data_IF_514802285287
#
_entry.id   IF_514802285287
#
_cell.length_a   1.000
_cell.length_b   1.000
_cell.length_c   1.000
_cell.angle_alpha   90.00
_cell.angle_beta   90.00
_cell.angle_gamma   90.00
#
_symmetry.space_group_name_H-M   'P 1'
#
loop_
_entity.id
_entity.type
_entity.pdbx_description
1 polymer ?
#
# COMPACT_ATOMS: atom_id res chain seq x y z
N UNK A 1 14.76 56.88 -43.18
CA UNK A 1 14.96 55.90 -42.90
C UNK A 1 15.28 54.94 -41.72
N UNK A 2 13.76 53.97 -42.02
CA UNK A 2 13.66 53.32 -40.78
C UNK A 2 13.95 51.86 -40.95
N UNK A 3 14.66 51.21 -39.67
CA UNK A 3 15.05 50.17 -39.23
C UNK A 3 14.35 49.15 -39.50
N UNK A 4 14.37 47.72 -40.35
CA UNK A 4 13.46 46.58 -40.67
C UNK A 4 13.41 45.93 -39.08
N UNK A 5 12.19 46.19 -38.70
CA UNK A 5 12.64 45.72 -37.10
C UNK A 5 12.41 44.17 -37.25
N UNK A 6 13.39 43.57 -36.35
CA UNK A 6 14.03 42.14 -36.28
C UNK A 6 12.83 41.04 -35.77
N UNK A 7 12.04 39.78 -36.52
CA UNK A 7 11.26 39.32 -36.12
C UNK A 7 11.68 38.41 -34.66
N UNK A 8 10.56 39.01 -33.42
CA UNK A 8 11.00 38.29 -32.21
C UNK A 8 10.94 36.31 -32.60
N UNK A 9 11.82 35.59 -32.69
CA UNK A 9 12.07 34.16 -33.10
C UNK A 9 12.28 33.30 -31.64
N UNK A 10 10.75 33.95 -31.17
CA UNK A 10 10.40 32.68 -29.94
C UNK A 10 9.98 31.54 -30.51
N UNK A 11 10.89 30.29 -29.51
CA UNK A 11 10.23 29.02 -30.46
C UNK A 11 8.85 28.56 -30.07
N UNK A 12 8.29 28.14 -30.70
CA UNK A 12 7.00 27.81 -30.44
C UNK A 12 6.73 27.01 -28.96
N UNK A 13 6.00 27.21 -28.04
CA UNK A 13 5.91 26.53 -26.87
C UNK A 13 5.35 25.28 -27.35
N UNK A 14 6.37 24.14 -27.19
CA UNK A 14 5.78 22.74 -27.57
C UNK A 14 4.34 22.75 -26.67
N UNK A 15 3.30 22.71 -27.61
CA UNK A 15 1.67 22.37 -26.62
C UNK A 15 2.06 21.15 -25.99
N UNK A 16 1.83 21.20 -24.87
CA UNK A 16 1.97 19.70 -23.78
C UNK A 16 0.96 18.95 -24.23
N UNK A 17 1.21 17.83 -24.49
CA UNK A 17 -0.20 16.73 -24.51
C UNK A 17 -1.39 17.01 -23.51
N UNK A 18 -2.76 17.20 -23.80
CA UNK A 18 -3.66 16.73 -22.42
C UNK A 18 -3.64 15.84 -21.75
N UNK A 19 -4.29 15.54 -20.71
CA UNK A 19 -4.68 14.17 -20.10
C UNK A 19 -5.03 13.42 -20.31
N UNK A 20 -4.65 11.98 -20.23
CA UNK A 20 -5.55 11.30 -20.95
C UNK A 20 -7.32 11.03 -19.93
N UNK A 21 -7.83 10.55 -20.68
CA UNK A 21 -9.61 11.03 -20.60
C UNK A 21 -9.34 9.39 -19.49
N UNK A 22 -9.87 9.42 -18.40
CA UNK A 22 -9.89 8.14 -17.71
C UNK A 22 -11.41 8.54 -17.20
N UNK A 23 -12.51 9.04 -17.70
CA UNK A 23 -13.96 8.92 -17.50
C UNK A 23 -14.09 9.75 -16.50
N UNK A 24 -15.69 9.37 -15.95
CA UNK A 24 -16.02 10.41 -14.64
C UNK A 24 -15.53 8.97 -13.53
N UNK A 25 -15.60 9.71 -12.47
CA UNK A 25 -14.65 9.28 -11.30
C UNK A 25 -15.33 10.32 -9.99
N UNK A 26 -15.39 9.20 -9.05
CA UNK A 26 -15.71 9.77 -7.80
C UNK A 26 -14.82 11.04 -7.27
N UNK A 27 -15.11 12.15 -6.58
CA UNK A 27 -14.15 13.82 -6.18
C UNK A 27 -13.35 12.54 -4.87
N UNK A 28 -13.57 11.97 -4.53
CA UNK A 28 -12.64 11.08 -3.22
C UNK A 28 -11.40 10.43 -4.17
N UNK A 29 -11.65 10.41 -5.32
CA UNK A 29 -10.46 9.08 -5.73
C UNK A 29 -9.41 9.50 -5.60
N UNK A 30 -8.28 8.75 -4.87
CA UNK A 30 -6.86 9.21 -4.65
C UNK A 30 -7.01 10.06 -3.33
N UNK A 31 -8.01 11.12 -2.94
CA UNK A 31 -7.42 11.93 -1.88
C UNK A 31 -7.27 11.18 -0.51
N UNK A 32 -7.75 10.51 -0.02
CA UNK A 32 -8.18 9.39 0.94
C UNK A 32 -6.66 8.98 1.02
N UNK A 33 -5.87 8.28 0.18
CA UNK A 33 -4.53 7.64 0.22
C UNK A 33 -3.42 8.88 0.01
N UNK A 34 -3.72 10.08 -0.14
CA UNK A 34 -3.18 11.24 -0.37
C UNK A 34 -2.80 11.49 0.89
N UNK A 35 -4.11 11.76 1.63
CA UNK A 35 -4.04 12.21 3.36
C UNK A 35 -3.14 11.29 3.92
N UNK A 36 -3.54 10.26 3.70
CA UNK A 36 -2.56 9.01 4.71
C UNK A 36 -1.49 8.75 4.01
N UNK A 37 -1.07 9.08 2.92
CA UNK A 37 0.72 8.97 2.91
C UNK A 37 1.38 10.12 3.88
N UNK A 38 1.01 11.16 3.88
CA UNK A 38 1.35 12.45 4.83
C UNK A 38 1.23 11.60 6.57
N UNK A 39 0.20 11.29 6.52
CA UNK A 39 -0.41 11.07 7.54
C UNK A 39 0.93 9.90 8.54
N UNK A 40 1.46 8.61 7.60
CA UNK A 40 2.06 7.81 7.84
C UNK A 40 3.31 7.60 7.57
N UNK A 41 3.47 8.77 6.57
CA UNK A 41 5.33 9.39 6.67
C UNK A 41 5.72 10.11 7.80
N UNK A 42 4.85 11.08 8.41
CA UNK A 42 5.07 11.55 9.98
C UNK A 42 4.80 10.62 10.77
N UNK A 43 4.11 9.54 11.32
CA UNK A 43 3.99 8.46 12.38
C UNK A 43 5.17 7.46 11.85
N UNK A 44 4.77 6.96 11.17
CA UNK A 44 5.89 6.17 10.46
C UNK A 44 7.07 6.66 11.05
N UNK A 45 7.85 7.43 10.56
CA UNK A 45 8.66 8.32 11.27
C UNK A 45 9.10 8.12 12.65
N UNK A 46 8.46 8.55 13.53
CA UNK A 46 8.31 8.57 14.72
C UNK A 46 8.43 7.05 14.89
N UNK A 47 7.77 5.93 14.56
CA UNK A 47 8.46 4.49 14.97
C UNK A 47 9.55 3.96 14.45
N UNK A 48 9.86 4.50 13.59
CA UNK A 48 11.16 4.12 12.81
C UNK A 48 12.14 4.69 14.34
N UNK A 49 12.27 6.13 14.33
CA UNK A 49 13.38 6.22 15.75
C UNK A 49 12.78 6.13 16.36
N UNK A 50 11.51 5.62 17.10
CA UNK A 50 11.73 4.51 18.26
C UNK A 50 11.90 3.30 18.12
N UNK A 51 11.78 2.76 17.22
CA UNK A 51 12.53 1.74 17.15
C UNK A 51 13.95 1.36 17.05
N UNK A 52 14.81 2.12 16.14
CA UNK A 52 15.89 2.43 16.49
C UNK A 52 16.70 2.89 17.92
N UNK A 53 15.85 3.65 18.16
CA UNK A 53 16.12 3.85 19.88
C UNK A 53 16.34 3.05 21.01
N UNK A 54 15.39 2.24 20.63
CA UNK A 54 14.95 0.90 21.95
C UNK A 54 15.43 -0.19 21.28
N UNK A 55 15.65 -0.46 19.95
CA UNK A 55 16.20 -1.69 19.80
C UNK A 55 18.05 -1.91 19.08
N UNK A 56 18.29 -0.43 19.12
CA UNK A 56 19.87 -0.44 18.21
C UNK A 56 19.41 -0.51 16.65
N UNK A 57 20.19 -0.83 16.14
CA UNK A 57 20.45 -1.03 14.57
C UNK A 57 20.68 -2.73 14.53
N UNK A 58 19.21 -3.14 15.24
CA UNK A 58 19.01 -4.46 15.06
C UNK A 58 17.75 -4.80 13.82
N UNK A 59 17.53 -6.18 13.75
CA UNK A 59 16.79 -6.40 12.94
C UNK A 59 15.39 -6.01 12.63
N UNK A 60 15.18 -6.12 14.34
CA UNK A 60 13.63 -5.09 14.34
C UNK A 60 13.40 -3.83 13.79
N UNK A 61 14.48 -3.18 14.20
CA UNK A 61 14.26 -1.97 13.70
C UNK A 61 14.32 -1.77 12.19
N UNK A 62 15.29 -2.41 11.86
CA UNK A 62 15.16 -2.49 9.69
C UNK A 62 13.96 -2.76 9.12
N UNK A 63 13.45 -4.09 9.58
CA UNK A 63 12.29 -4.19 9.37
C UNK A 63 11.44 -3.37 9.79
N UNK A 64 11.24 -2.63 10.57
CA UNK A 64 10.06 -1.61 10.92
C UNK A 64 10.24 -0.51 9.77
N UNK A 65 11.45 -0.28 9.75
CA UNK A 65 11.89 0.83 7.96
C UNK A 65 11.19 0.54 7.15
N UNK A 66 11.54 -0.95 7.07
CA UNK A 66 11.06 -1.64 5.37
C UNK A 66 9.71 -1.51 5.61
N UNK A 67 8.97 -2.07 6.61
CA UNK A 67 7.52 -1.81 6.87
C UNK A 67 7.10 -0.26 6.48
N UNK A 68 7.63 0.55 7.09
CA UNK A 68 7.41 2.33 7.16
C UNK A 68 6.98 2.49 5.74
N UNK A 69 8.65 1.95 5.18
CA UNK A 69 8.57 2.16 2.90
C UNK A 69 7.26 2.00 2.57
N UNK A 70 7.24 0.47 2.94
CA UNK A 70 6.75 0.29 1.91
C UNK A 70 4.71 0.40 2.67
N UNK A 71 4.43 1.11 3.70
CA UNK A 71 3.43 2.06 3.59
C UNK A 71 3.06 2.71 3.18
N UNK A 72 4.20 3.97 3.80
CA UNK A 72 3.86 5.14 2.88
C UNK A 72 4.05 5.03 1.41
N UNK A 73 4.61 4.09 0.70
CA UNK A 73 4.84 3.92 -0.63
C UNK A 73 3.40 3.27 -1.29
N UNK A 74 2.82 2.63 -0.55
CA UNK A 74 1.20 1.71 -0.82
C UNK A 74 0.27 2.89 -1.07
N UNK A 75 0.28 4.13 -0.15
CA UNK A 75 -0.11 5.37 -0.09
C UNK A 75 -0.34 6.59 -1.15
N UNK A 76 1.19 7.01 -1.06
CA UNK A 76 1.71 7.39 -2.37
C UNK A 76 1.88 7.45 -3.63
N UNK A 77 2.27 5.99 -3.80
CA UNK A 77 1.52 5.64 -5.62
C UNK A 77 0.39 5.12 -6.29
N UNK A 78 -0.30 4.93 -4.98
CA UNK A 78 -1.68 5.06 -5.27
C UNK A 78 -2.38 6.39 -5.67
N UNK A 79 -2.28 7.56 -4.47
CA UNK A 79 -2.02 9.03 -4.95
C UNK A 79 -2.04 8.88 -6.24
N UNK A 80 -0.83 8.93 -6.35
CA UNK A 80 -0.18 9.45 -7.64
C UNK A 80 -0.76 8.64 -9.01
N UNK A 81 -0.81 7.50 -8.87
CA UNK A 81 -2.06 7.07 -9.93
C UNK A 81 -3.34 7.76 -10.13
N UNK A 82 -4.08 8.05 -9.36
CA UNK A 82 -5.71 7.82 -9.02
C UNK A 82 -5.42 9.52 -9.66
N UNK A 83 -4.78 10.58 -8.96
CA UNK A 83 -4.71 12.19 -9.11
C UNK A 83 -3.77 12.71 -10.21
N UNK A 84 -2.76 12.27 -10.53
CA UNK A 84 -1.68 12.89 -11.51
C UNK A 84 -2.29 13.07 -13.11
N UNK A 85 -2.48 14.09 -13.58
CA UNK A 85 -2.32 14.33 -14.74
C UNK A 85 -1.97 13.64 -15.94
N UNK A 86 -2.12 12.40 -16.17
CA UNK A 86 -0.78 12.01 -16.64
C UNK A 86 -1.22 12.25 -17.94
N UNK A 87 -0.24 11.80 -19.44
CA UNK A 87 -0.61 12.90 -20.52
C UNK A 87 -0.22 11.47 -21.66
N UNK A 88 0.17 10.25 -21.19
CA UNK A 88 0.46 8.92 -22.00
C UNK A 88 -0.33 7.61 -21.86
N UNK A 89 -1.24 7.02 -22.07
CA UNK A 89 -1.30 5.64 -21.80
C UNK A 89 -0.40 4.84 -21.05
N UNK A 90 0.46 4.74 -21.76
CA UNK A 90 1.65 3.70 -21.14
C UNK A 90 2.37 3.95 -19.87
N UNK A 91 1.82 5.77 -19.95
CA UNK A 91 2.37 6.25 -18.36
C UNK A 91 1.45 5.44 -17.43
N UNK A 92 0.01 5.70 -17.68
CA UNK A 92 -1.38 5.07 -16.77
C UNK A 92 -0.86 3.80 -16.59
N UNK A 93 -0.58 3.07 -17.64
CA UNK A 93 -0.47 1.58 -17.27
C UNK A 93 0.60 1.50 -16.12
N UNK A 94 1.77 2.00 -16.20
CA UNK A 94 2.98 1.66 -15.66
C UNK A 94 2.18 1.88 -14.38
N UNK A 95 1.83 3.13 -13.87
CA UNK A 95 1.53 3.65 -12.27
C UNK A 95 -0.01 2.61 -12.01
N UNK A 96 -0.79 1.65 -13.02
CA UNK A 96 -1.96 1.15 -12.53
C UNK A 96 -1.04 0.02 -11.85
N UNK A 97 0.22 -0.79 -12.68
CA UNK A 97 0.98 -1.78 -12.41
C UNK A 97 1.72 -1.69 -10.89
N UNK A 98 2.04 -0.37 -10.75
CA UNK A 98 2.29 -0.13 -9.44
C UNK A 98 1.75 -0.08 -8.64
N UNK A 99 0.57 0.91 -8.68
CA UNK A 99 -0.38 0.62 -7.36
C UNK A 99 -0.98 -0.89 -7.28
N UNK A 100 -0.81 -1.12 -8.14
CA UNK A 100 -1.68 -3.11 -7.74
C UNK A 100 -0.31 -3.45 -7.27
N UNK A 101 0.80 -3.78 -7.63
CA UNK A 101 1.65 -4.48 -6.72
C UNK A 101 2.12 -3.93 -5.92
N UNK A 102 1.89 -2.45 -5.39
CA UNK A 102 2.11 -2.14 -4.17
C UNK A 102 1.46 -2.95 -2.95
N UNK A 103 0.01 -3.42 -3.21
CA UNK A 103 -0.50 -3.85 -2.31
C UNK A 103 0.29 -4.96 -1.38
N UNK A 104 0.11 -6.01 -2.45
CA UNK A 104 1.15 -7.12 -2.02
C UNK A 104 2.64 -7.08 -1.66
N UNK A 105 3.45 -5.84 -2.26
CA UNK A 105 4.78 -5.50 -0.91
C UNK A 105 4.31 -5.32 0.24
N UNK A 106 3.14 -4.23 0.45
CA UNK A 106 2.77 -3.93 1.43
C UNK A 106 2.55 -4.81 2.51
N UNK A 107 1.59 -5.66 2.00
CA UNK A 107 1.59 -7.05 3.08
C UNK A 107 2.70 -7.59 3.31
N UNK A 108 3.84 -8.13 2.39
CA UNK A 108 4.94 -8.37 3.03
C UNK A 108 5.85 -7.66 3.99
N UNK A 109 5.81 -6.32 3.60
CA UNK A 109 6.44 -5.58 4.63
C UNK A 109 6.04 -5.81 6.19
N UNK A 110 4.41 -5.78 5.60
CA UNK A 110 3.97 -5.75 7.38
C UNK A 110 4.20 -7.29 8.17
N UNK A 111 4.88 -8.70 7.46
CA UNK A 111 4.82 -9.12 8.37
C UNK A 111 6.48 -8.87 9.11
N UNK A 112 7.05 -8.08 8.64
CA UNK A 112 9.27 -7.80 8.97
C UNK A 112 8.62 -7.79 10.93
N UNK A 113 8.12 -6.47 11.02
CA UNK A 113 8.45 -6.10 12.25
C UNK A 113 7.31 -7.31 13.13
N UNK A 114 6.00 -7.95 12.58
CA UNK A 114 5.02 -8.97 13.27
C UNK A 114 6.17 -10.27 13.38
N UNK A 115 6.61 -10.67 13.09
CA UNK A 115 7.64 -11.94 12.83
C UNK A 115 8.78 -11.84 12.85
N UNK A 116 9.89 -10.87 13.20
CA UNK A 116 10.72 -10.57 13.92
C UNK A 116 10.58 -10.83 15.19
N UNK A 117 9.27 -9.95 15.92
CA UNK A 117 8.78 -9.90 17.57
C UNK A 117 8.54 -11.35 17.54
N UNK A 118 7.94 -12.22 16.67
CA UNK A 118 7.53 -13.12 17.63
C UNK A 118 8.34 -14.27 17.27
N UNK A 119 9.60 -14.49 16.69
CA UNK A 119 10.15 -15.61 16.43
C UNK A 119 11.59 -15.08 16.12
N UNK A 120 12.69 -16.22 17.36
CA UNK A 120 14.15 -15.84 17.35
C UNK A 120 14.68 -16.99 16.17
N UNK A 121 14.12 -17.77 15.56
CA UNK A 121 14.54 -18.55 14.98
C UNK A 121 14.27 -18.97 13.74
N UNK A 122 14.74 -19.65 12.50
CA UNK A 122 14.18 -20.17 11.79
C UNK A 122 12.62 -21.21 12.30
N UNK A 123 13.18 -22.32 13.05
CA UNK A 123 12.08 -23.41 13.53
C UNK A 123 11.15 -23.11 14.04
N UNK A 124 11.28 -21.68 14.29
CA UNK A 124 9.86 -21.13 15.03
C UNK A 124 9.14 -20.28 14.43
N UNK A 125 9.79 -20.05 12.88
CA UNK A 125 8.47 -19.25 12.44
C UNK A 125 9.47 -18.28 11.69
N UNK A 126 10.50 -17.72 11.24
CA UNK A 126 11.40 -16.75 10.52
C UNK A 126 10.86 -17.12 8.84
N UNK A 127 10.89 -18.41 8.82
CA UNK A 127 10.39 -18.93 7.34
C UNK A 127 9.11 -18.69 6.85
N UNK A 128 8.36 -17.64 7.43
CA UNK A 128 7.29 -17.06 7.14
C UNK A 128 7.63 -15.78 6.54
N UNK A 129 8.50 -14.87 6.55
CA UNK A 129 9.51 -14.06 5.53
C UNK A 129 9.76 -14.17 4.32
N UNK A 130 10.51 -15.03 4.24
CA UNK A 130 10.53 -14.90 2.86
C UNK A 130 9.74 -15.68 1.65
N UNK A 131 8.88 -16.88 2.71
CA UNK A 131 7.49 -17.26 1.64
C UNK A 131 6.29 -16.01 1.46
N UNK A 132 6.79 -14.87 2.35
CA UNK A 132 5.60 -13.53 1.97
C UNK A 132 6.25 -12.78 0.72
N UNK A 133 7.58 -12.58 0.63
CA UNK A 133 8.20 -12.17 0.12
C UNK A 133 7.96 -12.38 -1.62
N UNK A 134 8.50 -14.08 -1.13
CA UNK A 134 7.99 -14.60 -2.85
C UNK A 134 6.98 -14.71 -2.98
N UNK A 135 6.12 -14.97 -2.88
CA UNK A 135 4.30 -14.61 -2.73
C UNK A 135 3.91 -13.03 -2.99
N UNK A 136 4.81 -12.13 -2.67
CA UNK A 136 4.79 -10.69 -3.26
C UNK A 136 5.37 -10.48 -4.62
N UNK A 137 6.42 -11.27 -4.43
CA UNK A 137 7.32 -11.22 -5.61
C UNK A 137 6.59 -11.68 -7.12
N UNK A 138 6.06 -12.95 -6.85
CA UNK A 138 4.94 -13.47 -7.87
C UNK A 138 3.69 -12.55 -7.96
N UNK A 139 3.36 -11.95 -7.58
CA UNK A 139 2.47 -10.89 -6.91
C UNK A 139 2.32 -9.87 -8.09
N UNK A 140 3.81 -9.52 -8.19
CA UNK A 140 4.10 -8.16 -8.92
C UNK A 140 4.30 -8.61 -10.43
N UNK A 141 5.04 -9.81 -10.51
CA UNK A 141 5.18 -10.25 -11.73
C UNK A 141 3.90 -10.18 -12.37
N UNK A 142 2.69 -11.00 -11.91
CA UNK A 142 1.49 -11.45 -12.07
C UNK A 142 1.07 -9.94 -12.57
N UNK A 143 1.03 -8.59 -12.07
CA UNK A 143 0.36 -7.78 -12.13
C UNK A 143 1.41 -6.56 -13.49
N UNK A 144 2.67 -7.32 -13.74
CA UNK A 144 3.44 -6.56 -14.23
C UNK A 144 3.23 -6.94 -15.59
N UNK A 145 3.14 -8.42 -15.95
CA UNK A 145 3.19 -9.20 -17.26
C UNK A 145 1.70 -9.49 -17.43
N UNK A 146 0.82 -9.71 -16.74
CA UNK A 146 -0.71 -9.63 -17.27
C UNK A 146 -1.52 -8.85 -16.22
N UNK A 147 -1.39 -7.56 -16.23
CA UNK A 147 -2.38 -6.41 -16.08
C UNK A 147 -3.70 -6.37 -16.21
N UNK A 148 -4.26 -7.58 -17.30
CA UNK A 148 -5.89 -7.60 -17.62
C UNK A 148 -6.36 -8.96 -16.87
N UNK A 149 -5.82 -9.17 -16.24
CA UNK A 149 -6.73 -10.57 -15.71
C UNK A 149 -8.24 -9.80 -14.57
N UNK A 150 -8.57 -10.99 -14.45
CA UNK A 150 -9.91 -10.66 -14.09
C UNK A 150 -9.73 -10.44 -12.71
N UNK A 151 -10.23 -9.51 -12.15
CA UNK A 151 -9.98 -9.09 -10.47
C UNK A 151 -9.97 -9.58 -9.24
N UNK A 152 -10.89 -10.72 -9.40
CA UNK A 152 -11.13 -12.04 -8.44
C UNK A 152 -9.68 -12.69 -8.43
N UNK A 153 -8.96 -12.82 -9.33
CA UNK A 153 -7.46 -13.12 -9.29
C UNK A 153 -6.19 -12.23 -8.39
N UNK A 154 -6.46 -10.75 -8.08
CA UNK A 154 -5.80 -10.07 -7.17
C UNK A 154 -6.63 -10.45 -5.87
N UNK A 155 -8.03 -10.53 -5.60
CA UNK A 155 -8.52 -10.63 -4.51
C UNK A 155 -8.18 -11.80 -3.68
N UNK A 156 -8.15 -12.58 -4.70
CA UNK A 156 -7.38 -14.32 -3.80
C UNK A 156 -6.00 -14.01 -3.45
N UNK A 157 -5.29 -13.44 -4.49
CA UNK A 157 -4.00 -13.51 -4.16
C UNK A 157 -3.38 -12.84 -3.14
N UNK A 158 -4.58 -11.26 -2.59
CA UNK A 158 -4.40 -10.61 -1.87
C UNK A 158 -4.50 -11.01 -0.42
N UNK A 159 -5.79 -11.71 -0.42
CA UNK A 159 -6.10 -12.86 0.76
C UNK A 159 -5.40 -13.69 1.28
N UNK A 160 -4.71 -14.79 0.29
CA UNK A 160 -4.11 -15.79 0.33
C UNK A 160 -2.82 -14.99 1.38
N UNK A 161 -2.22 -14.21 0.69
CA UNK A 161 -0.69 -13.40 1.04
C UNK A 161 -1.24 -12.93 2.66
N UNK A 162 -2.38 -12.11 2.99
CA UNK A 162 -2.65 -11.23 3.78
C UNK A 162 -2.99 -12.67 5.25
N UNK A 163 -3.40 -13.84 5.09
CA UNK A 163 -3.85 -14.67 5.65
C UNK A 163 -2.96 -15.74 5.87
N UNK A 164 -1.12 -16.04 5.60
CA UNK A 164 0.02 -16.71 5.74
C UNK A 164 0.26 -16.37 7.05
N UNK A 165 0.00 -15.37 8.08
CA UNK A 165 0.55 -15.60 9.36
C UNK A 165 -0.63 -16.78 9.76
N UNK A 166 -1.83 -17.10 9.40
CA UNK A 166 -2.76 -18.75 10.35
C UNK A 166 -1.85 -19.27 10.55
N UNK A 167 -0.80 -19.81 9.40
CA UNK A 167 0.12 -21.22 9.68
C UNK A 167 0.72 -21.20 10.79
N UNK A 168 1.45 -19.83 11.37
CA UNK A 168 2.08 -20.12 12.76
C UNK A 168 0.76 -19.34 13.87
N UNK A 169 -0.74 -19.52 13.78
CA UNK A 169 -1.46 -18.84 14.66
C UNK A 169 -1.05 -19.03 16.15
N UNK A 170 -0.68 -20.33 16.48
CA UNK A 170 -0.93 -20.50 17.91
C UNK A 170 0.65 -19.80 18.21
N UNK A 171 1.93 -19.79 17.79
CA UNK A 171 3.26 -19.19 18.29
C UNK A 171 2.65 -17.41 18.63
N UNK A 172 1.68 -17.26 17.86
CA UNK A 172 1.85 -15.50 17.91
C UNK A 172 1.12 -15.42 18.86
N UNK A 173 0.02 -16.11 19.32
CA UNK A 173 -0.60 -15.84 20.21
C UNK A 173 -0.17 -16.27 21.37
N UNK A 174 0.68 -17.20 21.75
CA UNK A 174 2.09 -17.61 23.09
C UNK A 174 2.31 -16.06 23.53
N UNK A 175 2.91 -15.27 22.11
CA UNK A 175 3.97 -14.40 22.42
C UNK A 175 3.56 -12.65 22.09
N UNK A 176 2.15 -12.32 21.43
CA UNK A 176 1.26 -11.07 21.41
C UNK A 176 0.82 -10.60 22.77
N UNK A 177 1.17 -9.55 23.16
CA UNK A 177 0.43 -8.95 23.64
C UNK A 177 -1.28 -8.74 23.15
N UNK A 178 -1.99 -8.81 23.82
CA UNK A 178 -3.17 -9.35 23.10
C UNK A 178 -4.05 -8.16 22.42
N UNK A 179 -3.88 -7.04 23.12
CA UNK A 179 -4.65 -6.06 22.24
C UNK A 179 -3.60 -5.61 20.98
N UNK A 180 -2.29 -6.06 20.81
CA UNK A 180 -1.83 -5.88 19.32
C UNK A 180 -2.10 -7.32 18.27
N UNK A 181 -2.41 -8.49 19.19
CA UNK A 181 -2.95 -9.05 18.47
C UNK A 181 -4.61 -9.10 18.15
N UNK A 182 -4.89 -8.77 18.71
CA UNK A 182 -7.06 -8.04 18.50
C UNK A 182 -6.57 -7.41 17.39
N UNK A 183 -5.68 -6.06 17.51
CA UNK A 183 -5.75 -5.15 16.36
C UNK A 183 -5.41 -5.62 14.92
N UNK A 184 -4.51 -6.83 15.05
CA UNK A 184 -4.21 -7.53 14.02
C UNK A 184 -5.37 -8.19 13.00
N UNK A 185 -5.72 -9.12 13.74
CA UNK A 185 -7.16 -10.00 13.91
C UNK A 185 -8.36 -8.99 12.74
N UNK A 186 -8.49 -7.56 13.48
CA UNK A 186 -9.47 -7.03 13.19
C UNK A 186 -9.21 -6.15 12.27
N UNK A 187 -7.74 -5.61 11.70
CA UNK A 187 -7.35 -5.29 10.52
C UNK A 187 -7.43 -6.24 9.03
N UNK A 188 -6.82 -7.32 9.69
CA UNK A 188 -7.26 -8.56 8.38
C UNK A 188 -8.41 -8.62 8.46
N UNK A 189 -10.01 -8.40 9.03
CA UNK A 189 -11.09 -8.35 8.82
C UNK A 189 -11.43 -7.71 7.85
N UNK A 190 -11.11 -5.89 8.28
CA UNK A 190 -11.09 -5.14 7.47
C UNK A 190 -10.56 -4.86 6.16
N UNK A 191 -9.52 -5.68 5.78
CA UNK A 191 -9.39 -5.74 4.47
C UNK A 191 -9.84 -6.62 4.24
N UNK A 192 -10.17 -7.96 4.50
CA UNK A 192 -11.03 -9.12 3.59
C UNK A 192 -12.16 -8.20 3.57
N UNK A 193 -12.91 -7.49 4.21
CA UNK A 193 -14.30 -7.00 3.91
C UNK A 193 -13.86 -5.66 2.37
N UNK A 194 -12.87 -5.23 2.42
CA UNK A 194 -12.56 -4.67 1.54
C UNK A 194 -12.40 -4.99 0.23
N UNK A 195 -11.30 -5.92 0.19
CA UNK A 195 -11.05 -6.84 -1.24
C UNK A 195 -12.40 -7.38 -1.49
N UNK A 196 -13.47 -7.62 -0.67
CA UNK A 196 -14.50 -8.05 -1.37
C UNK A 196 -15.56 -7.21 -1.89
N UNK A 197 -15.40 -6.20 -1.17
CA UNK A 197 -16.21 -4.53 -1.84
C UNK A 197 -15.57 -4.41 -3.02
N UNK A 198 -14.31 -4.73 -3.29
CA UNK A 198 -13.57 -4.35 -4.51
C UNK A 198 -13.96 -5.12 -5.49
N UNK A 199 -13.90 -6.97 -5.27
CA UNK A 199 -14.03 -7.62 -5.82
C UNK A 199 -16.03 -7.60 -6.57
N UNK A 200 -16.66 -6.86 -5.91
CA UNK A 200 -18.00 -7.52 -5.91
C UNK A 200 -18.61 -5.87 -6.53
N UNK A 201 -17.77 -4.68 -6.49
CA UNK A 201 -17.97 -3.40 -7.40
C UNK A 201 -19.09 -2.93 -6.21
N UNK A 202 -19.44 -3.26 -5.54
CA UNK A 202 -20.49 -3.27 -4.19
C UNK A 202 -20.33 -2.99 -3.09
N UNK A 203 -21.02 -2.07 -2.36
CA UNK A 203 -21.93 -0.94 -2.63
C UNK A 203 -20.92 0.51 -3.04
N UNK A 204 -22.10 1.27 -4.02
CA UNK A 204 -21.65 2.45 -4.41
C UNK A 204 -22.44 3.38 -3.48
N UNK A 205 -22.15 4.26 -2.52
CA UNK A 205 -22.78 5.04 -1.98
C UNK A 205 -23.11 6.32 -2.37
N UNK A 206 -22.21 6.70 -3.26
CA UNK A 206 -22.51 7.81 -4.35
C UNK A 206 -21.41 7.72 -5.64
N UNK A 207 -22.09 8.36 -6.27
CA UNK A 207 -21.55 8.20 -7.87
C UNK A 207 -20.51 9.29 -8.33
N UNK A 208 -20.79 10.26 -7.48
CA UNK A 208 -20.28 11.45 -7.36
C UNK A 208 -19.08 11.67 -6.73
N UNK A 209 -19.11 11.04 -5.34
CA UNK A 209 -17.92 11.42 -4.09
C UNK A 209 -17.85 9.78 -3.64
N UNK A 210 -18.10 8.96 -3.53
CA UNK A 210 -17.76 7.70 -2.72
C UNK A 210 -18.14 6.75 -3.43
N UNK A 211 -17.69 6.13 -4.49
CA UNK A 211 -17.65 4.33 -5.22
C UNK A 211 -17.20 3.39 -3.98
N UNK A 212 -17.64 2.26 -4.80
CA UNK A 212 -17.19 0.57 -4.40
C UNK A 212 -15.64 0.93 -4.17
N UNK A 213 -14.77 1.63 -4.97
CA UNK A 213 -13.22 2.38 -4.96
C UNK A 213 -12.93 2.33 -3.65
N UNK A 214 -13.78 3.79 -3.45
CA UNK A 214 -13.34 4.66 -2.29
C UNK A 214 -13.42 4.01 -0.66
N UNK A 215 -14.52 2.79 -1.13
CA UNK A 215 -14.86 2.20 0.09
C UNK A 215 -13.59 0.96 0.34
N UNK A 216 -13.46 0.57 -0.98
CA UNK A 216 -11.98 -0.39 -0.53
C UNK A 216 -10.53 0.82 -0.26
N UNK A 217 -10.48 2.01 -0.56
CA UNK A 217 -9.28 3.03 -0.01
C UNK A 217 -9.48 3.21 1.51
N UNK A 218 -10.62 3.56 1.58
CA UNK A 218 -11.18 3.41 3.49
C UNK A 218 -11.13 2.10 4.15
N UNK A 219 -11.38 1.36 3.31
CA UNK A 219 -11.05 -0.02 4.66
C UNK A 219 -9.37 -0.39 4.70
N UNK A 220 -8.54 -0.23 3.43
CA UNK A 220 -7.29 -0.27 3.38
C UNK A 220 -6.49 0.86 4.89
N UNK A 221 -6.99 1.93 4.45
CA UNK A 221 -6.24 3.33 5.78
C UNK A 221 -6.85 2.72 6.81
N UNK A 222 -8.08 2.03 7.52
CA UNK A 222 -8.48 1.70 8.77
C UNK A 222 -7.87 0.32 8.77
N UNK A 223 -7.50 -0.58 7.97
CA UNK A 223 -6.61 -2.09 8.41
C UNK A 223 -5.32 -1.25 8.48
N UNK A 224 -4.79 -0.26 8.03
CA UNK A 224 -3.47 -0.14 8.09
C UNK A 224 -2.80 0.68 9.10
N UNK A 225 -4.26 1.38 9.68
CA UNK A 225 -4.07 2.43 10.67
C UNK A 225 -4.20 1.36 12.16
N UNK A 226 -4.82 0.03 12.12
CA UNK A 226 -5.11 -0.86 13.42
C UNK A 226 -3.88 -1.56 13.13
N UNK A 227 -3.31 -2.08 12.09
CA UNK A 227 -1.71 -2.99 11.67
C UNK A 227 -0.57 -1.68 12.38
N UNK A 228 -0.38 -0.42 12.25
CA UNK A 228 0.21 0.37 12.70
C UNK A 228 0.26 0.60 14.17
N UNK A 229 -0.84 0.50 14.93
CA UNK A 229 -1.29 0.78 16.09
C UNK A 229 -0.75 -0.48 16.94
N UNK A 230 -1.04 -1.70 15.91
CA UNK A 230 -0.52 -2.86 16.92
C UNK A 230 0.91 -3.23 16.90
N UNK A 231 2.05 -2.88 15.48
CA UNK A 231 3.11 -2.41 15.64
C UNK A 231 4.29 -1.74 16.73
N UNK A 232 3.34 -0.67 16.47
CA UNK A 232 3.52 0.31 17.41
C UNK A 232 3.83 -0.52 19.01
N UNK A 233 2.80 -1.17 19.23
CA UNK A 233 2.74 -1.81 20.60
C UNK A 233 4.03 -2.94 20.63
N UNK A 234 4.23 -3.58 19.91
CA UNK A 234 5.34 -4.51 19.36
C UNK A 234 6.63 -3.71 19.47
N UNK A 235 6.64 -2.29 19.30
CA UNK A 235 7.95 -1.64 19.53
C UNK A 235 8.38 -1.13 21.02
N UNK A 236 7.20 -1.08 21.25
CA UNK A 236 7.07 -0.13 22.86
C UNK A 236 7.44 -1.37 23.99
N UNK A 237 6.96 -2.68 23.59
CA UNK A 237 7.29 -3.81 24.22
C UNK A 237 8.52 -4.26 24.73
#
# INVERSE_FOLDING_TARGET
MTSPGVPDARPPRRSRRPPVDRGLRPLLRGRLHENSAWYFAGTGTALVVTAFSLHGAGTLAWVTLLYVACLVGLFTVSALYHRAPWRSEATVQAWRRADHSMIAVFIAGTYGPVVVYSFGSWSDGLWVLPVCWVAAIAAVALNVFWIGHPRWVDVVVYLVLGWVALLRLPGFVDVFPAVAGILILIGGLVYTAGAVVYGRKSPNPSDRWFGFHEVFHAATIVAAALHHVAIWLLILD
#
